data_IF_590891618639
#
_entry.id   IF_590891618639
#
_cell.length_a   1.000
_cell.length_b   1.000
_cell.length_c   1.000
_cell.angle_alpha   90.00
_cell.angle_beta   90.00
_cell.angle_gamma   90.00
#
_symmetry.space_group_name_H-M   'P 1'
#
loop_
_entity.id
_entity.type
_entity.pdbx_description
1 polymer ?
#
# COMPACT_ATOMS: atom_id res chain seq x y z
N UNK A 1 20.34 2.59 6.17
CA UNK A 1 19.55 1.62 5.23
C UNK A 1 18.77 2.45 4.26
N UNK A 2 19.47 2.65 3.05
CA UNK A 2 19.38 3.24 2.11
C UNK A 2 17.95 2.59 1.38
N UNK A 3 17.03 3.40 1.27
CA UNK A 3 15.73 3.04 0.19
C UNK A 3 16.26 2.91 -1.04
N UNK A 4 16.43 1.88 -1.94
CA UNK A 4 16.83 1.94 -3.20
C UNK A 4 15.50 2.43 -3.98
N UNK A 5 15.52 3.63 -4.54
CA UNK A 5 15.03 3.82 -5.13
C UNK A 5 15.34 4.81 -6.87
N UNK A 6 15.65 2.93 -7.49
CA UNK A 6 16.11 3.14 -8.39
C UNK A 6 15.15 3.01 -9.66
N UNK A 7 15.55 3.67 -10.28
CA UNK A 7 14.61 3.91 -11.80
C UNK A 7 13.79 4.78 -12.37
N UNK A 8 13.88 6.16 -12.06
CA UNK A 8 12.81 6.61 -12.92
C UNK A 8 11.54 7.20 -12.76
N UNK A 9 11.39 7.41 -11.76
CA UNK A 9 9.93 7.74 -11.59
C UNK A 9 9.79 8.35 -10.14
N UNK A 10 9.40 9.75 -10.13
CA UNK A 10 9.58 10.70 -9.09
C UNK A 10 8.69 9.72 -8.10
N UNK A 11 8.45 9.30 -6.89
CA UNK A 11 7.26 8.80 -5.90
C UNK A 11 5.87 9.50 -6.11
N UNK A 12 5.11 9.11 -6.60
CA UNK A 12 3.65 9.74 -6.41
C UNK A 12 3.58 10.09 -5.27
N UNK A 13 2.49 11.65 -5.04
CA UNK A 13 2.94 11.91 -3.45
C UNK A 13 2.47 11.17 -2.89
N UNK A 14 1.72 9.59 -3.28
CA UNK A 14 0.89 8.65 -1.96
C UNK A 14 1.93 8.02 -1.65
N UNK A 15 2.80 7.89 -2.60
CA UNK A 15 4.12 6.90 -2.58
C UNK A 15 5.09 7.23 -1.28
N UNK A 16 4.73 8.61 -0.91
CA UNK A 16 5.75 9.11 -0.27
C UNK A 16 5.00 9.29 1.60
N UNK A 17 3.29 9.44 1.47
CA UNK A 17 2.62 8.90 2.17
C UNK A 17 2.68 7.79 2.98
N UNK A 18 2.72 6.62 2.60
CA UNK A 18 2.66 5.19 2.66
C UNK A 18 4.05 5.12 3.60
N UNK A 19 5.17 5.23 2.70
CA UNK A 19 6.35 5.80 3.26
C UNK A 19 6.57 6.06 4.74
N UNK A 20 6.02 7.35 5.33
CA UNK A 20 6.37 8.25 6.31
C UNK A 20 5.23 7.44 7.13
N UNK A 21 3.86 6.47 7.06
CA UNK A 21 2.90 5.94 7.14
C UNK A 21 3.86 4.31 8.04
N UNK A 22 4.46 3.90 7.14
CA UNK A 22 5.42 2.61 7.34
C UNK A 22 5.79 2.73 8.63
N UNK A 23 7.03 3.96 8.59
CA UNK A 23 7.89 4.27 9.50
C UNK A 23 7.53 4.43 10.75
N UNK A 24 6.09 4.39 11.22
CA UNK A 24 5.21 4.93 11.95
C UNK A 24 5.06 6.72 12.40
N UNK A 25 4.77 7.13 11.61
CA UNK A 25 4.58 8.56 11.71
C UNK A 25 3.23 9.06 11.33
N UNK A 26 2.77 9.83 12.73
CA UNK A 26 0.97 9.48 12.91
C UNK A 26 0.70 10.43 11.33
N UNK A 27 -0.62 10.57 11.15
CA UNK A 27 -1.43 10.85 9.96
C UNK A 27 -1.42 12.29 10.28
N UNK A 28 -1.68 13.26 11.10
CA UNK A 28 -1.04 14.59 11.15
C UNK A 28 0.07 15.08 10.93
N UNK A 29 1.68 14.80 11.40
CA UNK A 29 2.48 15.01 11.13
C UNK A 29 3.01 14.49 9.53
N UNK A 30 2.32 13.61 9.12
CA UNK A 30 2.54 13.39 7.48
C UNK A 30 1.85 14.23 6.63
N UNK A 31 0.21 14.66 7.22
CA UNK A 31 -0.31 16.00 6.24
C UNK A 31 0.78 17.42 6.56
N UNK A 32 1.13 17.26 7.22
CA UNK A 32 1.91 18.48 7.61
C UNK A 32 3.01 18.46 6.46
N UNK A 33 3.89 17.27 6.46
CA UNK A 33 5.23 17.26 6.26
C UNK A 33 4.92 17.15 4.83
N UNK A 34 3.93 16.28 3.99
CA UNK A 34 4.02 16.29 2.74
C UNK A 34 2.56 17.22 2.45
N UNK A 35 2.32 18.37 2.71
CA UNK A 35 1.57 19.39 2.36
C UNK A 35 0.20 19.17 1.54
N UNK A 36 -0.17 18.18 2.57
CA UNK A 36 -1.44 17.61 2.12
C UNK A 36 -3.02 17.95 2.97
N UNK A 37 -3.92 18.38 3.04
CA UNK A 37 -4.99 18.08 4.04
C UNK A 37 -5.15 16.47 4.40
N UNK A 38 -5.16 16.67 6.28
CA UNK A 38 -5.36 15.21 6.78
C UNK A 38 -6.54 14.70 6.33
N UNK A 39 -7.09 14.90 5.96
CA UNK A 39 -8.41 13.87 5.29
C UNK A 39 -8.03 13.25 4.11
N UNK A 40 -7.23 13.67 2.88
CA UNK A 40 -6.61 13.67 1.78
C UNK A 40 -5.79 11.92 2.36
N UNK A 41 -4.74 12.77 3.12
CA UNK A 41 -3.59 11.74 3.85
C UNK A 41 -4.83 10.22 4.22
N UNK A 42 -5.22 10.45 4.91
CA UNK A 42 -6.38 9.24 5.85
C UNK A 42 -7.28 8.49 4.43
N UNK A 43 -7.07 9.57 3.52
CA UNK A 43 -7.61 8.84 2.53
C UNK A 43 -7.18 7.22 1.77
N UNK A 44 -5.67 7.88 1.39
CA UNK A 44 -4.94 7.61 1.10
C UNK A 44 -4.41 6.21 1.87
N UNK A 45 -4.15 6.59 3.02
CA UNK A 45 -3.84 4.90 4.38
C UNK A 45 -5.43 4.06 4.08
N UNK A 46 -6.10 4.96 4.27
CA UNK A 46 -7.09 3.41 3.80
C UNK A 46 -7.51 2.98 3.19
N UNK A 47 -7.13 3.39 1.89
CA UNK A 47 -7.30 2.57 0.45
C UNK A 47 -6.24 1.54 0.47
N UNK A 48 -4.72 2.01 1.21
CA UNK A 48 -3.63 0.98 0.93
C UNK A 48 -3.57 0.14 2.01
N UNK A 49 -4.54 0.40 3.03
CA UNK A 49 -4.73 -0.90 4.47
C UNK A 49 -5.67 -1.92 3.84
N UNK A 50 -6.97 -1.60 3.24
CA UNK A 50 -7.69 -2.11 2.48
C UNK A 50 -6.70 -2.90 1.74
N UNK A 51 -6.33 -2.33 0.21
CA UNK A 51 -5.39 -3.36 -0.58
C UNK A 51 -4.39 -4.26 0.30
N UNK A 52 -3.68 -3.88 1.77
CA UNK A 52 -2.61 -4.46 2.31
C UNK A 52 -3.85 -5.80 2.97
N UNK A 53 -5.18 -5.62 3.66
CA UNK A 53 -5.83 -6.90 4.30
C UNK A 53 -6.27 -7.66 3.26
N UNK A 54 -6.63 -7.31 2.55
CA UNK A 54 -7.50 -7.86 1.41
C UNK A 54 -5.64 -9.22 0.72
N UNK A 55 -5.10 -8.69 0.58
CA UNK A 55 -3.67 -9.65 0.09
C UNK A 55 -3.52 -10.59 0.93
N UNK A 56 -3.60 -10.42 2.17
CA UNK A 56 -3.08 -10.85 3.51
C UNK A 56 -4.22 -12.31 4.18
N UNK A 57 -5.49 -11.60 3.03
CA UNK A 57 -6.74 -13.12 2.46
C UNK A 57 -6.45 -13.60 1.67
N UNK A 58 -5.44 -13.50 0.88
CA UNK A 58 -4.98 -13.98 -0.11
C UNK A 58 -5.85 -13.80 -1.59
N UNK A 59 -6.75 -12.97 -1.51
CA UNK A 59 -7.43 -12.54 -2.49
C UNK A 59 -6.93 -11.80 -4.04
N UNK A 60 -6.78 -12.12 -4.96
CA UNK A 60 -6.04 -12.91 -6.10
C UNK A 60 -6.23 -10.78 -6.21
N UNK A 61 -5.28 -10.03 -6.70
CA UNK A 61 -5.33 -8.51 -7.11
C UNK A 61 -5.82 -8.17 -8.28
N UNK A 62 -6.55 -8.81 -9.21
CA UNK A 62 -7.80 -8.46 -10.58
C UNK A 62 -8.97 -8.73 -9.34
N UNK A 63 -9.31 -9.50 -8.69
CA UNK A 63 -10.49 -9.31 -7.69
C UNK A 63 -10.41 -8.16 -6.76
N UNK A 64 -9.44 -7.65 -6.13
CA UNK A 64 -9.05 -6.51 -5.04
C UNK A 64 -9.64 -5.06 -5.66
N UNK A 65 -9.90 -4.44 -7.19
CA UNK A 65 -10.00 -3.91 -7.17
C UNK A 65 -11.69 -3.64 -7.01
N UNK A 66 -12.14 -4.70 -7.32
CA UNK A 66 -13.80 -4.77 -7.59
C UNK A 66 -14.58 -4.60 -5.70
N UNK A 67 -13.73 -5.72 -5.02
CA UNK A 67 -14.03 -5.69 -3.42
C UNK A 67 -13.55 -4.29 -3.44
N UNK A 68 -12.55 -3.36 -3.65
CA UNK A 68 -11.84 -2.30 -2.56
C UNK A 68 -12.47 -1.00 -3.26
N UNK A 69 -13.35 -1.12 -4.53
CA UNK A 69 -13.79 0.10 -4.99
C UNK A 69 -13.06 1.22 -5.77
N UNK A 70 -11.76 0.71 -6.18
CA UNK A 70 -10.53 1.16 -6.59
C UNK A 70 -10.06 0.57 -7.87
N UNK A 71 -9.54 1.54 -8.62
CA UNK A 71 -9.00 1.32 -9.99
C UNK A 71 -8.08 0.82 -10.57
N UNK A 72 -8.06 -0.45 -11.28
CA UNK A 72 -6.65 -1.43 -11.73
C UNK A 72 -5.83 -0.24 -11.54
N UNK A 73 -5.36 0.42 -11.89
CA UNK A 73 -4.23 1.17 -11.60
C UNK A 73 -3.73 1.57 -10.25
N UNK A 74 -4.94 2.73 -9.66
CA UNK A 74 -4.69 2.44 -8.16
C UNK A 74 -4.53 1.48 -6.96
N UNK A 75 -4.74 0.07 -7.61
CA UNK A 75 -4.72 -1.41 -7.02
C UNK A 75 -2.86 -1.37 -7.11
N UNK A 76 -2.88 -1.58 -8.31
CA UNK A 76 -1.39 -2.18 -8.70
C UNK A 76 0.29 -0.97 -7.88
N UNK A 77 -0.39 0.08 -8.07
CA UNK A 77 -0.09 1.23 -7.09
C UNK A 77 0.23 0.83 -5.25
N UNK A 78 -0.67 0.61 -4.89
CA UNK A 78 -0.57 -0.33 -3.47
C UNK A 78 -0.04 -1.06 -3.32
N UNK A 79 -0.73 -2.27 -4.53
CA UNK A 79 0.20 -3.53 -4.26
C UNK A 79 1.60 -3.72 -4.37
N UNK A 80 2.74 -2.50 -5.58
CA UNK A 80 3.74 -2.34 -5.15
C UNK A 80 4.42 -1.59 -4.04
N UNK A 81 3.72 -1.06 -3.39
CA UNK A 81 3.87 -0.60 -1.79
C UNK A 81 3.69 -1.66 -0.83
N UNK A 82 2.79 -2.31 -1.10
CA UNK A 82 2.75 -3.62 0.30
C UNK A 82 3.61 -4.75 -0.44
N UNK A 83 4.19 -4.78 -1.40
CA UNK A 83 5.28 -6.01 -1.84
C UNK A 83 6.43 -5.29 -1.07
N UNK A 84 7.05 -3.82 -1.32
CA UNK A 84 7.67 -2.99 -0.86
C UNK A 84 8.02 -3.51 0.82
N UNK A 85 7.01 -2.97 1.23
CA UNK A 85 7.08 -2.91 2.72
C UNK A 85 6.83 -4.23 4.15
N UNK A 86 6.03 -5.42 2.83
CA UNK A 86 5.46 -6.54 3.53
C UNK A 86 5.79 -7.59 3.03
N UNK A 87 6.82 -7.88 2.44
CA UNK A 87 6.86 -9.02 1.49
C UNK A 87 6.99 -10.13 1.58
N UNK A 88 6.95 -10.46 3.22
CA UNK A 88 6.22 -11.87 3.72
C UNK A 88 4.93 -12.13 3.36
N UNK A 89 3.58 -11.05 3.00
CA UNK A 89 2.39 -11.02 3.15
C UNK A 89 2.29 -11.93 1.53
N UNK A 90 2.94 -11.84 1.05
CA UNK A 90 3.09 -12.34 -0.59
C UNK A 90 3.62 -13.33 -0.77
N UNK A 91 4.45 -14.13 0.58
CA UNK A 91 5.10 -15.14 0.46
C UNK A 91 4.54 -16.17 1.06
N UNK A 92 3.42 -15.68 1.88
CA UNK A 92 2.48 -16.50 2.62
C UNK A 92 1.25 -17.41 2.23
N UNK A 93 1.15 -16.61 0.38
CA UNK A 93 0.46 -17.50 0.02
C UNK A 93 1.28 -18.39 -1.40
N UNK A 94 2.28 -18.42 -1.22
CA UNK A 94 3.22 -20.20 -1.49
C UNK A 94 2.98 -20.91 -0.08
N UNK A 95 2.90 -20.89 1.09
CA UNK A 95 3.38 -21.99 1.99
C UNK A 95 1.66 -22.37 2.57
N UNK A 96 0.34 -21.62 1.90
CA UNK A 96 -0.74 -22.43 2.38
C UNK A 96 -1.71 -23.14 1.35
N UNK A 97 -1.27 -24.75 1.60
CA UNK A 97 -2.09 -25.70 0.70
C UNK A 97 -3.32 -24.75 0.66
N UNK A 98 -4.15 -24.66 -0.38
CA UNK A 98 -5.71 -24.17 -0.63
C UNK A 98 -6.78 -25.27 0.18
N UNK A 99 -7.40 -24.80 0.53
CA UNK A 99 -8.50 -25.30 1.67
C UNK A 99 -8.67 -27.06 1.42
N UNK A 100 -8.72 -27.84 2.76
CA UNK A 100 -9.05 -29.17 2.73
C UNK A 100 -10.48 -28.88 2.95
#
# INVERSE_FOLDING_TARGET
KGYYFDQGVRPTHKAEIVALYEQGVDEADIARQSRHAQSSVGRYLRDYERVKLLLRHEIPVVQIGAMSGLQPTVVDAYVKLVRQYHPDLLSISELAPFGA
#
